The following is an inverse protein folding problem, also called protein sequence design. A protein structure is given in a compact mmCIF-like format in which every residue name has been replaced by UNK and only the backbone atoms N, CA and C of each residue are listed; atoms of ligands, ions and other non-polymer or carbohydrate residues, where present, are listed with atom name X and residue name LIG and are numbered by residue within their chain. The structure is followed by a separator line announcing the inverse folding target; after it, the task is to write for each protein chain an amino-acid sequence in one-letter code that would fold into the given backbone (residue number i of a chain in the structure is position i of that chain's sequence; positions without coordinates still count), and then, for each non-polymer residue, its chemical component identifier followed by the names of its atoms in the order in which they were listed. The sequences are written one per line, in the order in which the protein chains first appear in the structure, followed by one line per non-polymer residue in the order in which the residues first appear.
data_IF_124415314822
#
_entry.id   IF_124415314822
#
_cell.length_a   1.000
_cell.length_b   1.000
_cell.length_c   1.000
_cell.angle_alpha   90.00
_cell.angle_beta   90.00
_cell.angle_gamma   90.00
#
_symmetry.space_group_name_H-M   'P 1'
#
loop_
_entity.id
_entity.type
_entity.pdbx_description
1 polymer ?
#
# COMPACT_ATOMS: atom_id res chain seq x y z
N UNK A 1 -6.34 -23.96 -18.87
CA UNK A 1 -6.79 -23.37 -17.65
C UNK A 1 -7.87 -22.80 -17.24
N UNK A 2 -9.19 -23.46 -16.89
CA UNK A 2 -10.13 -22.32 -16.74
C UNK A 2 -9.94 -21.86 -15.52
N UNK A 3 -9.46 -19.95 -15.66
CA UNK A 3 -9.48 -19.53 -14.60
C UNK A 3 -10.98 -19.15 -13.77
N UNK A 4 -11.38 -19.77 -12.73
CA UNK A 4 -12.30 -19.91 -12.37
C UNK A 4 -13.13 -18.65 -11.56
N UNK A 5 -14.21 -18.40 -12.18
CA UNK A 5 -14.95 -16.78 -11.63
C UNK A 5 -14.74 -16.96 -10.55
N UNK A 6 -13.89 -15.40 -10.09
CA UNK A 6 -13.62 -14.71 -8.76
C UNK A 6 -14.84 -13.74 -8.60
N UNK A 7 -15.46 -13.66 -7.44
CA UNK A 7 -16.65 -12.82 -7.05
C UNK A 7 -16.17 -11.77 -6.16
N UNK A 8 -15.76 -10.71 -6.46
CA UNK A 8 -16.20 -9.82 -5.48
C UNK A 8 -17.35 -9.45 -4.71
N UNK A 9 -17.45 -9.39 -3.40
CA UNK A 9 -18.47 -9.24 -2.75
C UNK A 9 -18.41 -7.84 -1.75
N UNK A 10 -19.27 -6.84 -2.57
CA UNK A 10 -19.35 -5.87 -1.39
C UNK A 10 -19.95 -5.87 0.09
N UNK A 11 -19.51 -6.30 1.17
CA UNK A 11 -20.41 -6.72 2.64
C UNK A 11 -20.04 -5.22 3.15
N UNK A 12 -21.14 -4.72 2.90
CA UNK A 12 -21.83 -3.38 3.27
C UNK A 12 -22.59 -3.78 4.65
N UNK A 13 -21.30 -4.37 5.90
CA UNK A 13 -21.17 -4.00 7.24
C UNK A 13 -20.19 -3.36 7.35
N UNK A 14 -20.28 -1.80 7.84
CA UNK A 14 -19.65 -0.67 7.65
C UNK A 14 -18.33 -0.67 6.86
N UNK A 15 -19.02 -0.71 5.59
CA UNK A 15 -18.27 -0.07 4.84
C UNK A 15 -16.78 -0.65 3.93
N UNK A 16 -16.77 -2.27 4.12
CA UNK A 16 -16.11 -2.99 3.58
C UNK A 16 -16.28 -3.80 1.89
N UNK A 17 -15.46 -3.68 1.07
CA UNK A 17 -15.01 -4.33 0.22
C UNK A 17 -14.76 -5.36 0.20
N UNK A 18 -14.55 -7.05 -0.15
CA UNK A 18 -14.13 -7.70 -0.18
C UNK A 18 -14.01 -8.89 -1.37
N UNK A 19 -13.20 -9.71 -1.28
CA UNK A 19 -13.12 -10.05 -3.10
C UNK A 19 -13.20 -11.85 -2.33
N UNK A 20 -14.54 -12.47 -2.50
CA UNK A 20 -14.71 -14.04 -1.96
C UNK A 20 -14.60 -14.86 -3.38
N UNK A 21 -14.01 -16.07 -2.84
CA UNK A 21 -14.20 -17.02 -4.28
C UNK A 21 -15.42 -17.39 -3.77
N UNK A 22 -16.09 -18.27 -5.03
CA UNK A 22 -17.43 -18.46 -5.12
C UNK A 22 -17.80 -19.88 -4.73
N UNK A 23 -18.18 -20.43 -3.39
CA UNK A 23 -18.12 -21.52 -3.09
C UNK A 23 -18.87 -21.38 -1.81
N UNK A 24 -20.25 -22.11 -1.72
CA UNK A 24 -21.29 -23.01 -0.96
C UNK A 24 -22.89 -22.04 -0.46
N UNK A 25 -23.47 -22.52 -0.55
CA UNK A 25 -25.04 -22.40 -0.91
C UNK A 25 -25.30 -21.17 0.41
N UNK A 26 -25.87 -19.83 -0.16
CA UNK A 26 -26.85 -18.80 0.58
C UNK A 26 -26.57 -17.63 0.73
N UNK A 27 -26.23 -17.45 -0.33
CA UNK A 27 -25.71 -15.98 -0.43
C UNK A 27 -27.29 -15.28 -0.97
N UNK A 28 -27.70 -14.12 -0.30
CA UNK A 28 -28.90 -13.87 -0.88
C UNK A 28 -28.12 -11.78 -1.73
N UNK A 29 -28.38 -11.61 -3.09
CA UNK A 29 -28.12 -10.61 -3.58
C UNK A 29 -28.83 -9.74 -2.90
N UNK A 30 -28.53 -8.60 -2.41
CA UNK A 30 -29.36 -7.03 -2.22
C UNK A 30 -28.58 -6.02 -2.46
N UNK A 31 -26.98 -5.70 -1.88
CA UNK A 31 -26.35 -4.55 -2.47
C UNK A 31 -24.58 -5.28 -2.50
N UNK A 32 -24.47 -5.94 -3.44
CA UNK A 32 -22.88 -6.29 -4.21
C UNK A 32 -22.56 -5.11 -5.52
N UNK A 33 -21.33 -4.44 -5.28
CA UNK A 33 -20.59 -4.46 -6.39
C UNK A 33 -20.33 -5.64 -7.29
N UNK A 34 -20.65 -6.00 -8.47
CA UNK A 34 -19.36 -6.94 -8.85
C UNK A 34 -18.14 -6.82 -9.24
N UNK A 35 -17.16 -7.61 -10.03
CA UNK A 35 -16.01 -8.00 -9.53
C UNK A 35 -15.25 -6.84 -10.55
N UNK A 36 -16.10 -6.87 -11.69
CA UNK A 36 -15.61 -6.00 -12.83
C UNK A 36 -15.79 -4.24 -12.42
N UNK A 37 -16.79 -3.95 -11.86
CA UNK A 37 -17.29 -2.61 -11.68
C UNK A 37 -16.27 -2.37 -10.15
N UNK A 38 -15.63 -3.12 -9.30
CA UNK A 38 -14.83 -3.17 -8.12
C UNK A 38 -13.32 -3.16 -8.84
N UNK A 39 -13.14 -3.67 -9.65
CA UNK A 39 -11.50 -3.46 -10.37
C UNK A 39 -11.43 -2.30 -11.19
N UNK A 40 -12.79 -2.11 -12.06
CA UNK A 40 -12.39 -0.77 -12.40
C UNK A 40 -12.25 0.63 -11.53
N UNK A 41 -13.55 0.47 -10.61
CA UNK A 41 -13.21 1.24 -9.64
C UNK A 41 -11.89 1.69 -8.69
N UNK A 42 -11.55 0.30 -8.31
CA UNK A 42 -10.55 0.42 -7.41
C UNK A 42 -8.94 0.48 -8.25
N UNK A 43 -9.05 0.10 -9.42
CA UNK A 43 -7.34 -0.60 -9.95
C UNK A 43 -7.43 -0.08 -11.08
N UNK A 44 -8.24 -0.35 -11.89
CA UNK A 44 -7.78 -0.40 -13.57
C UNK A 44 -8.11 1.15 -13.84
N UNK A 45 -8.52 2.55 -13.66
CA UNK A 45 -8.14 3.61 -13.28
C UNK A 45 -6.85 4.02 -13.51
N UNK A 46 -6.48 3.59 -12.28
CA UNK A 46 -5.38 3.46 -11.20
C UNK A 46 -3.77 2.83 -12.44
N UNK A 47 -4.26 1.82 -13.18
CA UNK A 47 -3.31 1.23 -13.56
C UNK A 47 -2.91 0.10 -12.63
N UNK A 48 -2.97 -0.38 -11.49
CA UNK A 48 -2.99 -1.11 -10.40
C UNK A 48 -3.69 -2.46 -10.37
N UNK A 49 -4.05 -3.07 -11.40
CA UNK A 49 -4.80 -3.86 -11.75
C UNK A 49 -4.10 -5.49 -11.40
N UNK A 50 -2.32 -4.96 -10.98
CA UNK A 50 -1.82 -5.79 -10.91
C UNK A 50 -1.69 -6.61 -9.30
N UNK A 51 -2.16 -5.58 -8.36
CA UNK A 51 -2.54 -6.01 -7.00
C UNK A 51 -3.33 -6.81 -6.97
N UNK A 52 -4.40 -6.79 -7.90
CA UNK A 52 -5.60 -7.62 -7.72
C UNK A 52 -5.24 -9.32 -8.86
N UNK A 53 -4.28 -8.98 -10.13
CA UNK A 53 -3.86 -10.06 -10.60
C UNK A 53 -2.89 -10.92 -10.00
N UNK A 54 -2.09 -10.38 -9.12
CA UNK A 54 -0.90 -10.87 -8.56
C UNK A 54 -1.85 -11.62 -7.03
N UNK A 55 -2.54 -11.24 -6.22
CA UNK A 55 -3.20 -11.43 -5.59
C UNK A 55 -3.68 -12.77 -5.51
N UNK A 56 -4.59 -12.91 -6.49
CA UNK A 56 -5.11 -14.11 -7.01
C UNK A 56 -4.65 -14.98 -7.51
N UNK A 57 -3.20 -14.79 -7.81
CA UNK A 57 -2.18 -15.41 -8.32
C UNK A 57 -1.47 -16.38 -6.83
N UNK A 58 -1.06 -15.96 -6.20
CA UNK A 58 -0.57 -16.33 -4.56
C UNK A 58 -1.26 -16.31 -3.63
N UNK A 59 -2.91 -16.68 -4.01
CA UNK A 59 -3.83 -16.45 -2.67
C UNK A 59 -3.83 -15.90 -2.21
N UNK A 60 -3.55 -14.58 -2.15
CA UNK A 60 -3.58 -13.24 -1.02
C UNK A 60 -5.09 -12.86 -0.82
N UNK A 61 -5.74 -12.37 0.35
CA UNK A 61 -6.98 -12.10 0.74
C UNK A 61 -6.16 -10.46 0.84
N UNK A 62 -7.12 -9.84 0.59
CA UNK A 62 -7.21 -8.28 0.68
C UNK A 62 -8.29 -7.90 0.85
N UNK A 63 -8.54 -6.57 1.07
CA UNK A 63 -9.82 -5.75 1.39
C UNK A 63 -9.72 -4.05 1.19
N UNK A 64 -10.87 -3.37 0.40
CA UNK A 64 -10.47 -2.46 0.35
C UNK A 64 -11.91 -1.71 1.69
N UNK A 65 -11.07 -0.80 2.47
CA UNK A 65 -11.87 -0.39 3.22
C UNK A 65 -12.60 1.10 3.42
N UNK A 66 -13.96 1.57 3.51
CA UNK A 66 -13.84 3.00 3.27
C UNK A 66 -14.09 3.41 4.98
N UNK A 67 -13.73 4.23 5.16
CA UNK A 67 -13.88 4.68 6.47
C UNK A 67 -15.22 5.78 6.39
N UNK A 68 -15.71 6.36 7.67
CA UNK A 68 -16.86 7.06 7.82
C UNK A 68 -16.49 8.74 7.91
N UNK A 69 -14.98 8.88 8.82
CA UNK A 69 -14.35 9.82 8.85
C UNK A 69 -12.88 10.01 8.36
N UNK A 70 -12.99 10.92 7.71
CA UNK A 70 -11.35 11.74 7.29
C UNK A 70 -10.16 10.80 8.52
N UNK A 71 -9.25 9.87 8.10
CA UNK A 71 -8.42 9.74 8.61
C UNK A 71 -6.76 10.33 7.88
N UNK A 72 -6.03 11.46 9.04
CA UNK A 72 -4.98 11.69 8.71
C UNK A 72 -3.69 11.27 9.20
N UNK A 73 -3.59 10.66 10.28
CA UNK A 73 -2.93 10.22 11.21
C UNK A 73 -3.00 8.78 11.53
N UNK A 74 -1.42 8.00 11.63
CA UNK A 74 -2.23 6.51 12.13
C UNK A 74 -3.11 5.98 13.57
N UNK A 75 -2.95 7.29 14.13
CA UNK A 75 -3.50 7.09 16.03
C UNK A 75 -5.19 7.30 15.14
N UNK A 76 -5.71 8.19 14.31
CA UNK A 76 -6.97 8.54 13.76
C UNK A 76 -7.55 7.04 13.25
N UNK A 77 -6.43 6.84 12.51
CA UNK A 77 -7.00 5.02 11.46
C UNK A 77 -6.74 3.89 12.49
N UNK A 78 -5.70 3.85 13.65
CA UNK A 78 -5.95 2.60 14.08
C UNK A 78 -7.25 2.61 15.12
N UNK A 79 -7.49 3.89 15.82
CA UNK A 79 -8.85 3.76 16.19
C UNK A 79 -10.17 3.78 15.51
N UNK A 80 -10.18 3.61 14.59
CA UNK A 80 -11.65 3.51 13.65
C UNK A 80 -11.17 2.14 12.87
N UNK A 81 -9.90 1.42 11.99
CA UNK A 81 -9.76 0.53 12.21
C UNK A 81 -9.63 -0.67 13.71
N UNK A 82 -9.81 -0.05 14.36
CA UNK A 82 -9.35 -0.79 15.93
C UNK A 82 -8.10 -1.95 15.46
N UNK A 83 -7.50 -1.42 15.20
CA UNK A 83 -6.06 -1.95 14.84
C UNK A 83 -4.96 -1.82 15.57
N UNK A 84 -3.65 -2.36 16.17
CA UNK A 84 -3.04 -2.30 16.89
C UNK A 84 -1.97 -0.65 15.74
N UNK A 85 -1.56 0.03 16.54
CA UNK A 85 -0.72 1.35 15.71
C UNK A 85 0.25 0.50 14.82
N UNK A 86 0.52 -0.70 15.36
CA UNK A 86 1.90 -1.17 14.51
C UNK A 86 1.17 -1.77 12.83
N UNK A 87 0.04 -1.87 13.02
CA UNK A 87 -0.62 -2.54 11.63
C UNK A 87 -1.36 -1.55 11.15
N UNK A 88 -0.93 0.07 11.25
CA UNK A 88 -1.34 1.01 10.41
C UNK A 88 0.15 1.02 10.02
N UNK A 89 0.13 0.76 8.76
CA UNK A 89 1.21 1.58 7.70
C UNK A 89 1.17 2.77 7.05
N UNK A 90 2.56 3.20 7.38
CA UNK A 90 3.10 4.57 7.01
C UNK A 90 3.47 4.54 5.47
N UNK A 91 3.65 4.94 4.39
CA UNK A 91 3.79 5.47 3.70
C UNK A 91 5.08 7.14 3.62
N UNK A 92 5.86 6.95 3.55
CA UNK A 92 7.07 8.14 3.07
C UNK A 92 7.51 7.75 1.72
N UNK A 93 7.94 9.16 1.21
CA UNK A 93 8.55 9.63 -0.13
C UNK A 93 10.21 10.27 0.50
N UNK A 94 10.93 9.49 0.27
CA UNK A 94 12.32 10.42 0.39
C UNK A 94 13.19 10.31 -0.64
N UNK A 95 14.10 11.62 -1.06
CA UNK A 95 14.69 11.95 -2.38
C UNK A 95 16.37 12.12 -1.94
N UNK A 96 16.74 12.06 -2.64
CA UNK A 96 18.14 11.98 -2.60
C UNK A 96 18.26 13.33 -3.56
N UNK A 97 18.55 14.50 -2.98
CA UNK A 97 18.89 16.09 -3.30
C UNK A 97 19.90 16.13 -4.57
N UNK A 98 21.17 14.88 -4.36
CA UNK A 98 22.10 15.17 -5.59
C UNK A 98 21.58 14.45 -6.45
N UNK A 99 21.42 13.33 -6.37
CA UNK A 99 20.83 12.34 -7.63
C UNK A 99 19.50 12.37 -7.98
N UNK A 100 18.18 13.64 -7.59
CA UNK A 100 16.88 13.60 -7.71
C UNK A 100 16.17 11.98 -8.07
N UNK A 101 16.70 10.70 -6.88
CA UNK A 101 15.97 9.97 -7.23
C UNK A 101 15.14 9.74 -6.23
N UNK A 102 13.94 9.30 -6.15
CA UNK A 102 12.81 8.87 -4.86
C UNK A 102 12.81 7.74 -4.62
N UNK A 103 12.82 7.26 -2.96
CA UNK A 103 13.14 5.90 -2.65
C UNK A 103 11.22 6.09 -1.39
N UNK A 104 10.52 4.95 -1.70
CA UNK A 104 9.77 4.61 -1.38
C UNK A 104 9.79 4.40 0.17
N UNK A 105 9.57 4.40 1.40
CA UNK A 105 9.53 3.76 2.94
C UNK A 105 8.34 3.13 3.37
N UNK A 106 8.45 1.94 3.81
CA UNK A 106 7.41 1.54 3.97
C UNK A 106 7.06 1.17 5.21
N UNK A 107 6.60 1.79 6.38
CA UNK A 107 7.09 1.42 8.23
C UNK A 107 5.25 1.25 9.03
N UNK A 108 5.65 0.42 10.03
CA UNK A 108 4.74 0.74 11.16
C UNK A 108 4.49 2.05 11.30
N UNK A 109 3.00 2.23 11.82
CA UNK A 109 2.48 3.41 12.62
C UNK A 109 3.51 3.91 13.52
N UNK A 110 3.69 3.37 14.39
CA UNK A 110 4.60 3.73 15.68
C UNK A 110 6.10 3.27 15.55
N UNK A 111 6.80 3.48 14.54
CA UNK A 111 7.92 3.78 14.18
C UNK A 111 8.37 5.12 12.98
N UNK A 112 9.70 5.30 13.25
CA UNK A 112 10.04 6.35 12.60
C UNK A 112 11.26 6.92 12.22
N UNK A 113 11.45 6.47 10.68
CA UNK A 113 12.97 5.88 10.23
C UNK A 113 13.98 7.41 10.15
N UNK A 114 15.75 5.97 10.74
CA UNK A 114 16.67 7.53 11.22
C UNK A 114 17.37 7.21 9.30
N UNK A 115 18.11 8.33 8.83
CA UNK A 115 18.04 9.09 7.78
C UNK A 115 19.23 7.98 7.48
N UNK A 116 19.82 7.81 8.29
CA UNK A 116 21.74 7.42 8.06
C UNK A 116 21.23 5.74 7.91
N UNK A 117 20.14 4.99 8.24
CA UNK A 117 19.59 3.74 7.71
C UNK A 117 19.35 3.53 6.48
N UNK A 118 18.63 4.67 5.94
CA UNK A 118 18.32 5.18 4.60
C UNK A 118 18.91 5.15 3.69
N UNK A 119 19.87 6.03 4.21
CA UNK A 119 21.26 6.07 3.07
C UNK A 119 21.83 4.82 3.49
N UNK A 120 22.34 3.89 4.06
CA UNK A 120 23.00 2.90 4.33
C UNK A 120 22.39 2.06 2.98
N UNK A 121 21.17 1.77 3.04
CA UNK A 121 20.06 1.30 2.59
C UNK A 121 20.24 1.25 0.70
N UNK A 122 20.42 2.66 0.68
CA UNK A 122 20.47 2.75 -0.53
C UNK A 122 21.89 3.28 -0.92
N UNK A 123 23.19 3.03 -0.48
CA UNK A 123 24.39 3.31 -0.73
C UNK A 123 24.75 4.77 -0.96
N UNK A 124 24.67 5.48 -0.55
CA UNK A 124 24.88 7.01 0.42
C UNK A 124 25.60 6.71 1.48
N UNK A 125 26.89 7.86 1.39
CA UNK A 125 28.21 7.45 2.38
C UNK A 125 26.86 8.36 3.53
N UNK A 126 27.16 7.78 5.13
CA UNK A 126 26.38 8.09 6.17
C UNK A 126 26.93 9.62 6.54
N UNK A 127 28.41 10.06 6.37
CA UNK A 127 28.33 11.41 6.55
C UNK A 127 27.49 12.30 5.69
N UNK A 128 27.16 11.92 4.46
CA UNK A 128 26.07 12.85 3.53
C UNK A 128 24.69 12.68 4.28
N UNK A 129 24.19 11.91 4.93
CA UNK A 129 23.09 11.48 5.50
C UNK A 129 22.13 12.58 5.25
N UNK A 130 22.54 13.07 6.26
CA UNK A 130 21.38 14.51 6.88
C UNK A 130 21.39 15.46 5.99
N UNK A 131 22.31 16.00 5.13
CA UNK A 131 22.22 17.03 3.91
C UNK A 131 21.85 15.93 2.73
N UNK A 132 21.91 15.04 2.46
CA UNK A 132 21.55 14.05 1.00
C UNK A 132 20.26 14.12 0.97
N UNK A 133 19.57 12.74 2.03
CA UNK A 133 18.12 12.59 2.52
C UNK A 133 17.04 13.38 3.11
N UNK A 134 16.38 14.25 2.30
CA UNK A 134 15.47 14.68 2.06
C UNK A 134 13.78 13.87 2.42
N UNK A 135 12.34 14.40 2.89
CA UNK A 135 11.68 13.95 2.48
C UNK A 135 11.07 14.91 1.43
N UNK A 136 10.18 13.97 0.33
CA UNK A 136 10.51 13.95 -1.24
C UNK A 136 8.66 15.56 -0.82
N UNK A 137 8.83 16.54 -1.22
CA UNK A 137 8.28 17.30 -1.70
C UNK A 137 6.72 17.32 -2.76
N UNK A 138 7.26 15.66 -3.56
CA UNK A 138 6.92 15.46 -4.82
C UNK A 138 6.02 14.25 -4.70
N UNK A 139 4.59 14.38 -4.40
CA UNK A 139 3.85 13.07 -4.18
C UNK A 139 3.86 11.62 -5.85
N UNK A 140 3.39 10.93 -5.70
CA UNK A 140 2.76 10.54 -7.26
C UNK A 140 1.85 11.02 -7.43
N UNK A 141 0.82 11.04 -8.64
CA UNK A 141 -0.27 11.78 -8.63
C UNK A 141 -1.54 11.58 -8.07
N UNK A 142 -2.38 11.84 -7.81
CA UNK A 142 -3.23 11.62 -6.41
C UNK A 142 -3.39 11.76 -5.18
N UNK A 143 -1.78 11.31 -5.06
CA UNK A 143 -1.16 10.90 -3.81
C UNK A 143 -1.46 12.09 -2.67
N UNK A 144 -1.74 12.37 -1.91
CA UNK A 144 -1.90 12.99 -0.41
C UNK A 144 -1.08 13.19 0.62
N UNK A 145 -0.61 14.15 1.17
CA UNK A 145 -0.22 14.31 2.65
C UNK A 145 -1.16 13.23 3.65
N UNK A 146 -1.07 11.79 4.24
CA UNK A 146 -1.52 11.58 4.87
C UNK A 146 -2.10 10.10 4.71
N UNK A 147 -2.35 10.17 2.78
CA UNK A 147 -2.19 8.84 2.26
C UNK A 147 -1.28 7.97 1.15
N UNK A 148 -0.39 8.57 1.36
CA UNK A 148 0.75 8.15 0.96
C UNK A 148 1.07 6.56 1.04
N UNK A 149 1.25 5.64 0.28
CA UNK A 149 1.11 4.01 0.31
C UNK A 149 2.17 3.57 -1.00
N UNK A 150 2.82 2.28 -0.86
CA UNK A 150 3.82 1.64 -1.62
C UNK A 150 3.17 1.59 -3.48
N UNK A 151 1.66 1.19 -3.07
CA UNK A 151 1.02 0.71 -4.34
C UNK A 151 1.42 1.79 -5.45
N UNK A 152 1.90 1.87 -6.52
CA UNK A 152 2.07 2.76 -7.29
C UNK A 152 2.39 2.17 -8.99
N UNK A 153 2.40 3.15 -9.86
CA UNK A 153 2.98 2.52 -11.10
C UNK A 153 4.89 3.66 -11.16
N UNK A 154 5.41 2.93 -11.72
CA UNK A 154 6.80 3.37 -12.16
C UNK A 154 6.83 4.68 -12.81
N UNK A 155 5.74 5.39 -13.32
CA UNK A 155 5.54 6.28 -14.01
C UNK A 155 5.07 7.29 -13.10
N UNK A 156 4.33 7.06 -12.41
CA UNK A 156 3.72 7.97 -10.96
C UNK A 156 4.95 8.77 -11.03
N UNK A 157 5.96 9.08 -10.80
CA UNK A 157 6.92 10.12 -10.55
C UNK A 157 7.17 10.99 -11.87
N UNK A 158 6.65 12.11 -12.16
CA UNK A 158 7.09 12.80 -13.38
C UNK A 158 6.76 14.17 -13.18
N UNK A 159 7.19 15.16 -13.51
CA UNK A 159 8.31 15.16 -14.18
C UNK A 159 10.19 14.96 -13.51
N UNK A 160 9.82 15.02 -12.12
CA UNK A 160 11.65 15.53 -11.68
C UNK A 160 11.94 14.71 -10.84
N UNK A 161 11.23 13.18 -10.64
CA UNK A 161 12.21 12.26 -9.43
C UNK A 161 11.62 10.65 -10.15
N UNK A 162 12.39 9.52 -10.51
CA UNK A 162 12.27 8.47 -10.36
C UNK A 162 12.45 7.37 -8.94
N UNK A 163 11.39 7.14 -8.97
CA UNK A 163 11.03 6.01 -8.14
C UNK A 163 12.40 4.90 -8.19
N UNK A 164 13.69 4.93 -7.51
CA UNK A 164 15.10 4.08 -7.47
C UNK A 164 14.57 3.04 -6.64
N UNK A 165 13.56 3.01 -5.22
CA UNK A 165 13.11 1.83 -4.56
C UNK A 165 12.71 1.84 -3.65
N UNK A 166 11.66 0.60 -2.89
CA UNK A 166 10.67 0.46 -2.26
C UNK A 166 11.77 -0.22 -1.16
N UNK A 167 11.55 0.53 0.36
CA UNK A 167 12.29 -0.19 1.25
C UNK A 167 11.39 -0.61 2.34
N UNK A 168 11.28 -1.65 2.68
CA UNK A 168 10.43 -2.34 3.70
C UNK A 168 11.25 -2.68 5.08
N UNK A 169 10.47 -2.23 5.97
CA UNK A 169 11.05 -3.00 6.96
C UNK A 169 11.23 -4.04 7.81
N UNK A 170 12.90 -4.87 7.54
CA UNK A 170 12.94 -5.99 7.39
C UNK A 170 12.29 -7.08 8.86
N UNK A 171 12.38 -6.12 9.71
CA UNK A 171 11.71 -6.82 11.26
C UNK A 171 10.60 -7.04 11.35
N UNK A 172 9.76 -6.09 11.09
CA UNK A 172 8.48 -6.40 10.40
C UNK A 172 8.05 -7.49 9.28
N UNK A 173 8.51 -7.14 8.19
CA UNK A 173 8.40 -8.17 7.28
C UNK A 173 8.45 -9.89 7.84
N UNK A 174 9.48 -10.19 8.50
CA UNK A 174 9.61 -11.43 9.20
C UNK A 174 8.06 -11.47 10.33
N UNK A 175 8.24 -10.57 11.20
CA UNK A 175 7.18 -10.64 11.92
C UNK A 175 5.79 -10.57 11.08
N UNK A 176 4.82 -10.40 9.88
CA UNK A 176 4.25 -10.20 9.68
C UNK A 176 4.00 -11.78 8.69
N UNK A 177 5.19 -11.93 8.12
CA UNK A 177 5.53 -13.29 7.81
C UNK A 177 4.99 -14.64 9.06
N UNK A 178 5.78 -14.74 9.79
CA UNK A 178 5.21 -15.09 11.35
C UNK A 178 3.74 -15.36 11.91
N UNK A 179 3.32 -14.18 11.85
CA UNK A 179 2.34 -13.94 12.26
C UNK A 179 0.85 -13.87 11.55
N UNK A 180 0.73 -13.79 10.44
CA UNK A 180 0.03 -13.31 9.31
C UNK A 180 -0.94 -12.17 10.10
N UNK A 181 -2.43 -12.22 9.14
CA UNK A 181 -3.40 -11.25 9.53
C UNK A 181 -3.26 -10.05 8.66
N UNK A 182 -4.41 -9.07 8.40
CA UNK A 182 -4.25 -7.74 7.79
C UNK A 182 -3.53 -7.28 8.67
N UNK A 183 -2.91 -6.33 8.04
CA UNK A 183 -2.54 -4.59 8.07
C UNK A 183 -3.06 -3.32 7.20
N UNK A 184 -2.94 -1.87 7.77
CA UNK A 184 -3.74 -1.17 6.64
C UNK A 184 -2.89 -0.47 6.76
N UNK A 185 -2.90 -0.26 5.37
CA UNK A 185 -2.29 0.66 4.38
C UNK A 185 -3.74 1.88 3.81
N UNK A 186 -2.89 3.26 3.70
CA UNK A 186 -3.88 4.56 2.99
C UNK A 186 -3.31 3.50 1.46
N UNK A 187 -4.49 4.13 0.62
CA UNK A 187 -4.98 3.72 -0.64
C UNK A 187 -5.60 5.40 -0.79
N UNK A 188 -5.33 4.91 -2.49
CA UNK A 188 -5.86 6.44 -3.24
C UNK A 188 -6.75 5.99 -4.75
N UNK A 189 -7.89 6.61 -4.83
CA UNK A 189 -8.43 6.06 -6.25
C UNK A 189 -8.70 7.67 -6.87
N UNK A 190 -8.90 7.34 -8.51
CA UNK A 190 -9.05 8.44 -9.05
C UNK A 190 -10.14 9.38 -8.93
N UNK A 191 -10.22 11.17 -9.04
CA UNK A 191 -10.50 12.18 -8.47
C UNK A 191 -12.02 11.81 -9.13
N UNK A 192 -12.27 11.16 -10.29
CA UNK A 192 -13.05 10.63 -10.91
C UNK A 192 -14.10 9.67 -10.27
N UNK A 193 -13.86 8.88 -9.53
CA UNK A 193 -15.05 8.18 -8.59
C UNK A 193 -15.34 8.89 -7.30
N UNK A 194 -14.89 9.99 -7.18
CA UNK A 194 -15.69 10.78 -6.17
C UNK A 194 -14.85 10.38 -4.56
N UNK A 195 -14.53 9.36 -4.34
CA UNK A 195 -13.94 9.16 -3.10
C UNK A 195 -12.73 9.97 -2.39
N UNK A 196 -13.05 9.96 -1.41
CA UNK A 196 -12.08 10.83 -0.42
C UNK A 196 -11.51 10.24 0.07
N UNK A 197 -9.74 10.14 -0.51
CA UNK A 197 -8.67 9.21 -0.49
C UNK A 197 -8.50 9.15 0.99
N UNK A 198 -8.44 10.00 2.02
CA UNK A 198 -7.94 10.14 3.49
C UNK A 198 -9.40 9.02 4.78
N UNK A 199 -10.12 8.26 3.64
CA UNK A 199 -11.09 7.85 3.95
C UNK A 199 -10.43 6.24 3.65
N UNK A 200 -9.78 6.22 2.38
CA UNK A 200 -9.42 4.65 1.60
C UNK A 200 -8.42 3.90 2.28
N UNK A 201 -8.59 2.82 2.52
CA UNK A 201 -7.66 1.95 2.52
C UNK A 201 -7.42 0.55 1.54
N UNK A 202 -6.36 -0.21 1.68
CA UNK A 202 -6.18 -1.58 1.31
C UNK A 202 -5.71 -2.38 2.87
N UNK A 203 -6.54 -3.14 3.19
CA UNK A 203 -5.90 -4.37 3.73
C UNK A 203 -5.32 -5.38 3.92
N UNK A 204 -4.37 -5.49 3.88
CA UNK A 204 -3.24 -6.41 3.43
C UNK A 204 -2.07 -7.00 4.50
N UNK A 205 -1.95 -8.36 4.27
CA UNK A 205 -1.10 -8.33 5.33
C UNK A 205 0.33 -7.35 4.67
N UNK A 206 1.01 -7.55 5.70
CA UNK A 206 2.52 -6.60 5.49
C UNK A 206 3.40 -7.19 3.98
N UNK A 207 3.72 -8.73 4.84
CA UNK A 207 4.46 -9.64 4.16
C UNK A 207 4.08 -9.71 2.56
N UNK A 208 2.88 -9.96 2.71
CA UNK A 208 2.01 -10.35 1.28
C UNK A 208 1.93 -9.13 0.53
N UNK A 209 1.96 -7.85 0.60
CA UNK A 209 2.49 -5.96 -0.10
C UNK A 209 3.78 -6.01 -0.29
N UNK A 210 4.50 -6.46 0.51
CA UNK A 210 5.97 -7.05 -0.12
C UNK A 210 5.85 -7.52 -1.54
N UNK A 211 5.30 -9.08 -0.85
CA UNK A 211 5.20 -9.97 -1.82
C UNK A 211 5.02 -9.54 -3.93
N UNK A 212 3.63 -9.21 -3.31
CA UNK A 212 3.21 -7.94 -4.35
C UNK A 212 4.02 -7.38 -4.93
N UNK A 213 4.42 -6.29 -4.23
CA UNK A 213 5.39 -4.88 -4.78
C UNK A 213 6.92 -5.73 -5.60
N UNK A 214 7.26 -6.71 -4.91
CA UNK A 214 8.25 -7.05 -5.08
C UNK A 214 8.28 -8.53 -6.95
N UNK A 215 7.08 -9.31 -6.60
CA UNK A 215 6.66 -9.56 -7.82
C UNK A 215 6.19 -8.43 -9.53
N UNK A 216 6.03 -7.54 -8.71
CA UNK A 216 5.66 -6.11 -9.91
C UNK A 216 6.93 -5.48 -10.39
N UNK A 217 7.98 -5.28 -9.80
CA UNK A 217 9.07 -4.65 -9.81
C UNK A 217 10.23 -5.17 -9.91
N UNK A 218 10.64 -6.45 -9.11
CA UNK A 218 11.47 -6.86 -9.17
C UNK A 218 12.37 -6.94 -7.57
N UNK A 219 12.85 -8.06 -6.98
CA UNK A 219 14.03 -8.02 -6.24
C UNK A 219 14.77 -6.70 -5.52
N UNK A 220 15.20 -6.07 -6.96
CA UNK A 220 16.34 -4.83 -7.12
C UNK A 220 15.65 -3.64 -6.59
N UNK A 221 13.96 -3.55 -7.23
CA UNK A 221 13.27 -2.97 -6.53
C UNK A 221 12.51 -2.62 -5.58
N UNK A 222 12.37 -3.95 -4.80
CA UNK A 222 11.46 -3.92 -3.52
C UNK A 222 12.85 -4.65 -2.75
N UNK A 223 12.79 -3.88 -1.25
CA UNK A 223 13.60 -4.47 -0.94
C UNK A 223 13.50 -4.44 0.71
N UNK A 224 13.32 -5.70 1.61
CA UNK A 224 13.83 -5.79 3.50
C UNK A 224 14.98 -5.22 4.04
N UNK A 225 15.00 -3.82 4.73
CA UNK A 225 16.06 -3.28 5.35
C UNK A 225 15.70 -3.02 6.48
N UNK A 226 16.75 -2.70 7.33
CA UNK A 226 16.57 -1.85 8.98
C UNK A 226 16.64 -0.45 8.82
N UNK A 227 15.82 -0.35 8.95
CA UNK A 227 14.89 1.60 8.78
C UNK A 227 15.60 2.37 9.98
N UNK A 228 15.86 1.31 11.37
CA UNK A 228 16.04 2.41 12.76
C UNK A 228 17.20 2.07 13.47
#
# INVERSE_FOLDING_TARGET
MEIGEIRGKLIHCNGIVECVEPDEEGYKEENGIDFESFKNIFFKDYNLTYILELALEFGIHFHIATHTIRTNTCKEKAKITRLPLERVIKGFYVWDNKTENVYGLVIPGDRTYVKSKVAEAVGINNDESETRIEKSEWLPEYIEYGTVHPFINTESFSPNGKLELILFDRNFLRKRNEEGGLDDFSFTTHPSTGYDNHRLSIQINYYDAFKILTSKFSERKVKGVDLF
#
